data_IF_860070312932
#
_entry.id   IF_860070312932
#
_cell.length_a   1.000
_cell.length_b   1.000
_cell.length_c   1.000
_cell.angle_alpha   90.00
_cell.angle_beta   90.00
_cell.angle_gamma   90.00
#
_symmetry.space_group_name_H-M   'P 1'
#
loop_
_entity.id
_entity.type
_entity.pdbx_description
1 polymer ?
#
# COMPACT_ATOMS: atom_id res chain seq x y z
N UNK A 1 -7.86 -5.64 -5.80
CA UNK A 1 -7.22 -5.57 -3.73
C UNK A 1 -6.04 -5.58 -3.97
N UNK A 2 -5.72 -5.04 -2.90
CA UNK A 2 -4.59 -5.17 -2.24
C UNK A 2 -4.36 -5.78 -0.94
N UNK A 3 -3.95 -6.68 -0.69
CA UNK A 3 -3.95 -7.36 0.99
C UNK A 3 -2.49 -6.63 1.33
N UNK A 4 -2.65 -6.10 2.71
CA UNK A 4 -1.43 -4.84 3.55
C UNK A 4 -1.27 -5.87 4.56
N UNK A 5 -0.02 -6.40 4.90
CA UNK A 5 0.02 -7.14 6.44
C UNK A 5 1.50 -6.82 6.84
N UNK A 6 1.66 -6.40 8.35
CA UNK A 6 2.66 -6.40 9.02
C UNK A 6 2.59 -7.06 10.09
N UNK A 7 3.51 -7.51 10.38
CA UNK A 7 3.89 -8.87 11.04
C UNK A 7 5.47 -8.51 12.47
N UNK A 8 5.22 -8.57 13.58
CA UNK A 8 6.23 -8.60 14.70
C UNK A 8 7.13 -10.00 14.71
N UNK A 9 8.13 -10.03 15.29
CA UNK A 9 8.09 -11.06 15.53
C UNK A 9 7.59 -12.69 16.11
N UNK A 10 6.60 -11.80 16.96
CA UNK A 10 5.65 -12.56 17.02
C UNK A 10 4.18 -12.66 16.98
N UNK A 11 3.51 -11.84 15.78
CA UNK A 11 2.44 -11.73 15.82
C UNK A 11 2.05 -10.91 14.90
N UNK A 12 0.55 -10.72 14.03
CA UNK A 12 0.23 -9.86 13.09
C UNK A 12 -0.22 -8.39 14.11
N UNK A 13 0.76 -7.40 13.21
CA UNK A 13 0.29 -6.25 14.33
C UNK A 13 -1.00 -5.48 13.51
N UNK A 14 -0.79 -5.99 12.39
CA UNK A 14 -1.78 -5.27 11.29
C UNK A 14 -2.12 -6.08 9.84
N UNK A 15 -3.23 -5.80 9.62
CA UNK A 15 -3.82 -6.76 8.19
C UNK A 15 -5.15 -6.07 7.44
N UNK A 16 -5.36 -5.69 6.38
CA UNK A 16 -6.21 -5.22 5.63
C UNK A 16 -6.24 -5.76 4.16
N UNK A 17 -7.46 -5.55 4.06
CA UNK A 17 -7.58 -5.12 2.58
C UNK A 17 -8.41 -3.70 1.98
N UNK A 18 -7.73 -3.46 0.58
CA UNK A 18 -7.79 -2.18 0.34
C UNK A 18 -8.47 -2.33 -1.71
N UNK A 19 -9.57 -2.16 -1.88
CA UNK A 19 -9.43 -1.85 -3.05
C UNK A 19 -8.66 -0.48 -3.65
N UNK A 20 -7.76 -0.91 -4.72
CA UNK A 20 -7.55 -0.32 -5.44
C UNK A 20 -8.11 0.61 -6.81
N UNK A 21 -8.74 1.51 -7.32
CA UNK A 21 -9.14 1.54 -8.33
C UNK A 21 -7.54 1.65 -9.25
N UNK A 22 -7.05 1.95 -10.06
CA UNK A 22 -6.10 1.92 -10.78
C UNK A 22 -6.27 2.98 -12.41
N UNK A 23 -7.41 2.96 -12.61
CA UNK A 23 -8.28 3.51 -13.69
C UNK A 23 -9.85 3.89 -13.83
N UNK A 24 -10.15 4.98 -14.22
CA UNK A 24 -11.28 4.99 -14.75
C UNK A 24 -11.76 4.15 -16.24
N UNK A 25 -12.91 4.14 -16.11
CA UNK A 25 -13.52 3.08 -17.41
C UNK A 25 -13.35 3.78 -18.85
N UNK A 26 -12.62 5.13 -18.88
CA UNK A 26 -12.14 5.05 -19.94
C UNK A 26 -10.42 4.83 -20.31
N UNK A 27 -10.20 4.18 -19.57
CA UNK A 27 -8.28 3.77 -18.86
C UNK A 27 -8.01 5.00 -18.91
N UNK A 28 -7.91 6.27 -18.42
CA UNK A 28 -7.42 7.15 -17.61
C UNK A 28 -6.80 6.47 -16.19
N UNK A 29 -5.62 6.93 -16.24
CA UNK A 29 -4.90 6.24 -14.69
C UNK A 29 -5.49 7.39 -13.88
N UNK A 30 -5.61 6.85 -12.29
CA UNK A 30 -6.03 7.80 -11.43
C UNK A 30 -4.19 8.03 -10.62
N UNK A 31 -4.07 8.94 -9.95
CA UNK A 31 -3.14 9.48 -9.53
C UNK A 31 -2.59 11.14 -9.93
N UNK A 32 -1.45 11.35 -9.59
CA UNK A 32 -1.05 12.43 -10.10
C UNK A 32 0.71 11.86 -10.87
N UNK A 33 0.90 12.81 -11.60
CA UNK A 33 2.22 12.96 -12.56
C UNK A 33 2.32 13.24 -13.56
N UNK A 34 3.58 13.49 -14.35
CA UNK A 34 3.68 14.00 -15.38
C UNK A 34 3.24 12.47 -16.87
N UNK A 35 2.58 13.02 -17.62
CA UNK A 35 2.23 12.71 -18.65
C UNK A 35 1.79 11.77 -18.79
N UNK A 36 2.16 10.50 -18.95
CA UNK A 36 1.37 8.81 -18.45
C UNK A 36 1.75 8.20 -17.51
N UNK A 37 2.71 8.83 -16.48
CA UNK A 37 2.98 8.22 -15.17
C UNK A 37 2.13 9.00 -14.40
N UNK A 38 1.66 7.86 -13.91
CA UNK A 38 1.15 8.72 -12.65
C UNK A 38 1.39 7.60 -11.06
N UNK A 39 1.58 8.25 -10.10
CA UNK A 39 1.84 7.92 -9.00
C UNK A 39 -0.10 8.22 -7.97
N UNK A 40 0.00 6.98 -7.94
CA UNK A 40 -1.20 6.68 -6.58
C UNK A 40 -0.60 6.71 -5.33
N UNK A 41 -0.65 7.23 -4.34
CA UNK A 41 -0.26 7.32 -2.38
C UNK A 41 -1.84 6.61 -2.09
N UNK A 42 -1.32 5.43 -1.26
CA UNK A 42 -2.49 4.67 -0.49
C UNK A 42 -1.86 4.85 1.19
N UNK A 43 -2.94 5.51 1.38
CA UNK A 43 -2.41 5.66 3.52
C UNK A 43 -2.81 4.42 3.72
N UNK A 44 -2.14 4.31 4.95
CA UNK A 44 -2.61 3.35 5.74
C UNK A 44 -3.77 4.36 6.63
N UNK A 45 -4.90 3.19 7.21
CA UNK A 45 -6.00 4.04 8.47
C UNK A 45 -5.11 3.79 10.03
N UNK A 46 -5.20 5.10 10.18
CA UNK A 46 -3.63 5.38 11.40
C UNK A 46 -4.54 5.01 12.59
N UNK A 47 -5.84 5.00 12.73
CA UNK A 47 -6.24 3.73 13.75
C UNK A 47 -5.95 2.55 13.95
N UNK A 48 -5.16 1.96 13.34
CA UNK A 48 -4.70 0.65 13.61
C UNK A 48 -3.50 -0.16 13.40
N UNK A 49 -2.88 1.10 12.70
CA UNK A 49 -1.29 0.66 12.39
C UNK A 49 -1.19 1.19 13.99
N UNK A 50 -0.15 0.15 14.53
CA UNK A 50 0.54 0.27 15.80
C UNK A 50 1.91 -0.61 15.94
N UNK A 51 3.03 0.40 16.20
CA UNK A 51 4.20 -0.31 16.11
C UNK A 51 5.03 -0.34 18.11
N UNK A 52 3.96 -1.45 19.11
CA UNK A 52 3.98 -1.31 19.97
C UNK A 52 5.52 -1.52 20.53
N UNK A 53 6.72 -2.29 20.32
CA UNK A 53 7.50 -2.31 21.06
C UNK A 53 8.58 -2.28 19.43
N UNK A 54 10.19 -2.26 19.79
CA UNK A 54 11.60 -2.20 18.96
C UNK A 54 11.86 -3.25 18.49
N UNK A 55 11.88 -3.44 17.18
CA UNK A 55 11.90 -4.94 16.56
C UNK A 55 11.80 -4.77 15.16
N UNK A 56 12.36 -6.07 14.51
CA UNK A 56 11.81 -6.09 13.26
C UNK A 56 10.77 -6.49 12.62
N UNK A 57 10.17 -4.97 11.85
CA UNK A 57 8.82 -5.77 11.38
C UNK A 57 9.05 -6.30 9.83
N UNK A 58 8.32 -7.37 9.46
CA UNK A 58 7.74 -7.35 8.24
C UNK A 58 6.94 -7.02 7.25
N UNK A 59 6.80 -6.29 6.10
CA UNK A 59 5.43 -5.61 5.15
C UNK A 59 5.49 -6.84 4.58
N UNK A 60 4.03 -7.12 4.13
CA UNK A 60 3.85 -8.13 2.88
C UNK A 60 2.91 -7.22 2.20
N UNK A 61 2.64 -7.49 1.04
CA UNK A 61 1.54 -6.98 -0.06
C UNK A 61 1.83 -7.71 -1.22
N UNK A 62 0.10 -8.02 -1.23
CA UNK A 62 0.08 -8.91 -2.06
C UNK A 62 -1.47 -8.12 -2.69
N UNK A 63 -1.06 -8.58 -4.18
CA UNK A 63 -2.78 -7.92 -5.16
C UNK A 63 -3.25 -9.16 -5.20
N UNK A 64 -4.60 -8.92 -5.16
CA UNK A 64 -5.35 -10.13 -5.43
C UNK A 64 -6.08 -10.10 -6.58
N UNK A 65 -5.56 -9.25 -7.98
CA UNK A 65 -5.92 -9.73 -8.89
C UNK A 65 -5.37 -10.64 -9.68
N UNK A 66 -6.44 -11.20 -11.32
CA UNK A 66 -6.56 -12.54 -11.65
C UNK A 66 -5.30 -12.05 -13.16
N UNK A 67 -4.93 -10.90 -13.02
CA UNK A 67 -4.05 -10.49 -14.18
C UNK A 67 -2.71 -10.44 -13.62
N UNK A 68 -1.84 -11.79 -13.33
CA UNK A 68 -0.47 -12.26 -13.03
C UNK A 68 0.18 -12.30 -14.52
N UNK A 69 1.02 -11.34 -14.79
CA UNK A 69 1.65 -10.34 -13.99
C UNK A 69 1.02 -9.23 -14.57
N UNK A 70 0.10 -8.05 -13.52
CA UNK A 70 0.05 -7.08 -13.62
C UNK A 70 0.21 -6.34 -14.46
N UNK A 71 -0.23 -5.46 -15.67
CA UNK A 71 1.12 -4.49 -16.59
C UNK A 71 0.86 -2.95 -16.25
N UNK A 72 1.54 -2.37 -16.51
CA UNK A 72 1.32 -1.02 -16.54
C UNK A 72 2.08 -0.57 -15.08
N UNK A 73 1.66 -1.16 -13.84
CA UNK A 73 2.86 -0.97 -12.85
C UNK A 73 4.17 -0.38 -13.12
N UNK A 74 4.81 0.21 -12.89
CA UNK A 74 6.48 0.90 -12.98
C UNK A 74 7.26 0.42 -11.79
N UNK A 75 6.19 0.98 -10.69
CA UNK A 75 6.96 0.68 -9.30
C UNK A 75 6.16 0.78 -8.19
N UNK A 76 7.04 0.18 -7.16
CA UNK A 76 6.15 -0.16 -6.01
C UNK A 76 7.29 0.05 -4.83
N UNK A 77 6.34 1.33 -3.98
CA UNK A 77 7.18 2.26 -2.83
C UNK A 77 6.33 2.19 -1.27
N UNK A 78 6.99 1.61 -0.13
CA UNK A 78 6.81 2.07 0.64
C UNK A 78 7.22 3.04 1.69
N UNK A 79 6.51 4.14 1.68
CA UNK A 79 6.83 5.10 2.72
C UNK A 79 6.17 4.89 3.98
N UNK A 80 7.62 5.26 5.12
CA UNK A 80 7.56 5.04 6.43
C UNK A 80 8.36 6.93 7.03
N UNK A 81 7.04 7.18 7.72
CA UNK A 81 7.35 8.79 8.52
C UNK A 81 7.39 8.37 9.79
N UNK A 82 7.50 9.43 10.72
CA UNK A 82 7.12 9.41 11.91
C UNK A 82 6.13 10.45 12.61
N UNK A 83 5.20 9.97 13.42
CA UNK A 83 4.12 10.42 13.44
C UNK A 83 4.40 11.93 14.20
N UNK A 84 4.19 13.15 13.50
CA UNK A 84 4.22 14.76 13.63
C UNK A 84 3.20 14.55 14.82
N UNK A 85 3.84 14.66 15.96
CA UNK A 85 3.51 15.14 17.07
C UNK A 85 3.53 16.90 16.95
N UNK A 86 1.82 17.22 17.39
CA UNK A 86 1.51 18.75 17.40
C UNK A 86 1.18 18.64 18.46
#
# INVERSE_FOLDING_TARGET
>A
YLFREIRSAHQSEYQDTVEVRLADAQGTWYGTGIGALKTLNLPYKQAGLRFPKRGIYRFRFQHGMRDEPLRGIKDFALTIEEEKTE
#
